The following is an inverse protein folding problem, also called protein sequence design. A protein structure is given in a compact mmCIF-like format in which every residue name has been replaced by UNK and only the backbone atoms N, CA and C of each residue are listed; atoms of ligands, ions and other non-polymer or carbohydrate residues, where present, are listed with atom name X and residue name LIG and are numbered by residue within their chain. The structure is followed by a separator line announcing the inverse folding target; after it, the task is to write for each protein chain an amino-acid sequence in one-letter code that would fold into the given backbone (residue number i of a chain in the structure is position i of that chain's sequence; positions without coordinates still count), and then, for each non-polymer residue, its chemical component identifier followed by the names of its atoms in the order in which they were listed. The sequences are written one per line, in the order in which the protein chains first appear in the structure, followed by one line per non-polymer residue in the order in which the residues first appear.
data_IF_123919106768
#
_entry.id   IF_123919106768
#
_cell.length_a   1.000
_cell.length_b   1.000
_cell.length_c   1.000
_cell.angle_alpha   90.00
_cell.angle_beta   90.00
_cell.angle_gamma   90.00
#
_symmetry.space_group_name_H-M   'P 1'
#
loop_
_entity.id
_entity.type
_entity.pdbx_description
1 polymer ?
#
# COMPACT_ATOMS: atom_id res chain seq x y z
N UNK A 1 7.09 13.16 11.81
CA UNK A 1 5.95 12.66 11.01
C UNK A 1 5.25 12.17 12.28
N UNK A 2 3.75 12.65 11.98
CA UNK A 2 2.86 12.90 12.67
C UNK A 2 1.49 11.63 12.27
N UNK A 3 1.09 11.05 12.72
CA UNK A 3 -0.56 10.00 12.74
C UNK A 3 -0.96 10.00 14.09
N UNK A 4 -2.35 11.04 13.52
CA UNK A 4 -3.01 11.15 14.34
C UNK A 4 -2.76 11.88 15.67
N UNK A 5 -2.87 11.22 16.76
CA UNK A 5 -1.95 12.02 18.13
C UNK A 5 -0.48 11.49 18.04
N UNK A 6 -0.11 11.18 17.72
CA UNK A 6 1.23 10.30 17.97
C UNK A 6 2.30 11.30 16.77
N UNK A 7 3.28 12.05 17.26
CA UNK A 7 4.56 12.12 16.89
C UNK A 7 5.56 11.37 16.88
N UNK A 8 6.23 11.38 15.60
CA UNK A 8 7.70 11.02 15.82
C UNK A 8 9.04 12.48 15.26
N UNK A 9 9.69 12.50 16.01
CA UNK A 9 11.02 13.48 15.49
C UNK A 9 12.34 12.96 15.17
N UNK A 10 12.28 12.75 14.07
CA UNK A 10 13.36 12.15 13.32
C UNK A 10 14.78 13.62 13.41
N UNK A 11 14.67 14.02 13.91
CA UNK A 11 15.26 15.20 13.84
C UNK A 11 16.37 15.04 15.25
N UNK A 12 15.94 14.16 16.46
CA UNK A 12 16.53 13.95 17.86
C UNK A 12 17.41 12.91 17.48
N UNK A 13 18.79 12.68 18.17
CA UNK A 13 19.73 11.73 17.90
C UNK A 13 19.49 10.49 18.57
N UNK A 14 18.20 10.15 18.74
CA UNK A 14 17.66 8.56 19.16
C UNK A 14 16.12 8.58 19.09
N UNK A 15 15.67 7.70 18.29
CA UNK A 15 14.06 7.63 18.16
C UNK A 15 14.24 5.93 18.48
N UNK A 16 13.26 5.81 20.18
CA UNK A 16 13.26 4.32 20.84
C UNK A 16 12.55 3.50 19.67
N UNK A 17 13.02 2.57 19.77
CA UNK A 17 12.73 1.30 19.27
C UNK A 17 10.85 0.88 19.20
N UNK A 18 10.54 1.52 20.68
CA UNK A 18 9.13 1.23 21.29
C UNK A 18 8.37 2.40 20.22
N UNK A 19 8.87 3.55 19.82
CA UNK A 19 7.94 4.40 19.45
C UNK A 19 7.80 3.90 18.05
N UNK A 20 8.89 3.68 17.34
CA UNK A 20 9.20 3.47 15.90
C UNK A 20 8.06 1.96 15.60
N UNK A 21 8.33 1.32 16.82
CA UNK A 21 7.03 0.14 16.47
C UNK A 21 5.99 0.55 16.57
N UNK A 22 5.54 1.49 17.73
CA UNK A 22 4.25 1.72 17.63
C UNK A 22 3.47 2.83 16.17
N UNK A 23 4.37 3.01 15.49
CA UNK A 23 3.68 3.83 14.48
C UNK A 23 3.71 2.63 13.81
N UNK A 24 5.09 1.52 13.45
CA UNK A 24 4.94 0.76 12.57
C UNK A 24 3.62 -0.20 12.59
N UNK A 25 3.11 -0.05 13.73
CA UNK A 25 1.47 -0.94 13.37
C UNK A 25 0.41 -0.14 13.50
N UNK A 26 0.39 1.36 13.48
CA UNK A 26 -0.71 2.12 12.58
C UNK A 26 -0.34 2.29 10.94
N UNK A 27 1.03 1.52 10.33
CA UNK A 27 1.25 1.68 8.87
C UNK A 27 0.89 -0.08 8.36
N UNK A 28 0.40 0.10 7.13
CA UNK A 28 0.29 -1.06 6.28
C UNK A 28 0.74 -0.94 5.27
N UNK A 29 2.34 -1.28 4.84
CA UNK A 29 2.96 -1.15 3.87
C UNK A 29 2.96 -2.24 3.10
N UNK A 30 2.49 -1.92 1.48
CA UNK A 30 2.97 -2.83 0.08
C UNK A 30 3.64 -2.47 -0.37
N UNK A 31 4.81 -3.47 -0.87
CA UNK A 31 6.21 -3.41 -1.36
C UNK A 31 5.53 -3.80 -2.94
N UNK A 32 6.56 -3.10 -3.79
CA UNK A 32 6.30 -3.51 -5.52
C UNK A 32 6.66 -5.26 -5.45
N UNK A 33 7.89 -5.89 -4.61
CA UNK A 33 7.95 -7.05 -4.62
C UNK A 33 7.11 -8.26 -3.79
N UNK A 34 5.98 -8.19 -3.77
CA UNK A 34 4.84 -8.36 -2.59
C UNK A 34 4.93 -8.76 -1.24
N UNK A 35 6.48 -9.14 -0.74
CA UNK A 35 7.13 -9.95 0.71
C UNK A 35 6.39 -10.78 0.71
N UNK A 36 5.84 -11.51 0.00
CA UNK A 36 4.99 -13.01 1.03
C UNK A 36 5.99 -13.79 1.58
N UNK A 37 5.57 -14.36 2.64
CA UNK A 37 6.30 -15.59 3.20
C UNK A 37 6.34 -16.51 2.17
N UNK A 38 7.07 -17.24 1.87
CA UNK A 38 7.08 -18.39 0.57
C UNK A 38 6.61 -19.25 1.00
N UNK A 39 6.70 -20.16 2.52
CA UNK A 39 6.69 -21.12 3.62
C UNK A 39 5.16 -21.15 4.17
N UNK A 40 4.13 -19.97 3.41
CA UNK A 40 3.13 -19.90 4.27
C UNK A 40 1.97 -19.94 3.06
N UNK A 41 0.82 -20.43 3.66
CA UNK A 41 -0.13 -20.22 2.74
C UNK A 41 -0.93 -18.65 2.39
N UNK A 42 -1.66 -18.48 1.89
CA UNK A 42 -2.52 -17.05 1.35
C UNK A 42 -2.63 -16.45 2.49
N UNK A 43 -3.71 -17.44 3.56
CA UNK A 43 -4.60 -17.49 4.75
C UNK A 43 -3.17 -16.81 6.06
N UNK A 44 -2.43 -17.77 5.61
CA UNK A 44 -1.13 -17.57 6.77
C UNK A 44 -0.66 -16.45 7.11
N UNK A 45 -0.36 -15.93 5.87
CA UNK A 45 0.03 -14.90 5.17
C UNK A 45 -0.70 -13.20 5.79
N UNK A 46 -1.59 -13.80 5.96
CA UNK A 46 -2.80 -12.77 6.14
C UNK A 46 -2.65 -12.38 7.58
N UNK A 47 -2.96 -14.16 8.21
CA UNK A 47 -3.19 -13.63 9.77
C UNK A 47 -1.90 -13.90 10.54
N UNK A 48 -0.69 -13.60 9.68
CA UNK A 48 0.57 -13.92 11.01
C UNK A 48 0.94 -12.33 11.95
N UNK A 49 0.71 -11.39 11.19
CA UNK A 49 0.49 -9.77 11.74
C UNK A 49 -0.34 -9.95 13.32
N UNK A 50 -1.85 -10.15 12.83
CA UNK A 50 -2.49 -10.06 13.47
C UNK A 50 -2.56 -11.14 14.84
N UNK A 51 -1.81 -12.51 14.93
CA UNK A 51 -1.21 -13.09 15.89
C UNK A 51 -0.35 -12.71 16.18
N UNK A 52 0.59 -12.62 15.79
CA UNK A 52 2.21 -12.25 16.14
C UNK A 52 2.27 -10.73 16.94
N UNK A 53 1.61 -9.90 16.35
CA UNK A 53 2.02 -8.42 16.59
C UNK A 53 0.72 -7.99 17.40
N UNK A 54 -0.65 -8.01 17.19
CA UNK A 54 -1.67 -7.89 17.61
C UNK A 54 -2.56 -8.49 18.87
N UNK A 55 -1.57 -9.58 18.67
CA UNK A 55 -2.00 -10.76 19.50
C UNK A 55 -3.51 -11.24 19.59
N UNK A 56 -4.33 -10.85 18.15
CA UNK A 56 -5.34 -11.32 17.90
C UNK A 56 -5.62 -12.62 18.42
N UNK A 57 -6.66 -13.86 18.67
CA UNK A 57 -6.88 -15.17 18.67
C UNK A 57 -6.71 -15.23 17.27
N UNK A 58 -6.27 -16.73 17.76
CA UNK A 58 -6.29 -17.76 16.15
C UNK A 58 -7.53 -17.22 14.67
N UNK A 59 -8.62 -18.05 16.17
CA UNK A 59 -9.71 -18.25 15.31
C UNK A 59 -10.61 -17.19 14.93
N UNK A 60 -10.33 -15.88 15.49
CA UNK A 60 -10.61 -14.58 15.15
C UNK A 60 -9.81 -14.44 13.53
N UNK A 61 -8.06 -14.18 14.08
CA UNK A 61 -7.35 -13.73 13.06
C UNK A 61 -8.09 -14.71 11.33
N UNK A 62 -8.16 -15.44 11.88
CA UNK A 62 -8.69 -16.63 10.70
C UNK A 62 -10.00 -15.83 9.99
N UNK A 63 -11.05 -15.74 10.90
CA UNK A 63 -12.34 -15.36 10.14
C UNK A 63 -12.05 -14.01 9.92
N UNK A 64 -11.35 -12.90 10.22
CA UNK A 64 -11.05 -11.61 9.72
C UNK A 64 -10.41 -11.85 8.37
N UNK A 65 -9.41 -12.68 8.30
CA UNK A 65 -8.29 -12.99 6.90
C UNK A 65 -9.64 -13.81 5.91
N UNK A 66 -10.42 -14.55 6.41
CA UNK A 66 -11.38 -15.11 5.10
C UNK A 66 -12.32 -14.14 4.44
N UNK A 67 -13.20 -13.12 5.47
CA UNK A 67 -13.35 -11.88 4.90
C UNK A 67 -12.62 -10.64 4.17
N UNK A 68 -11.32 -11.08 4.69
CA UNK A 68 -10.17 -10.00 3.26
C UNK A 68 -9.99 -10.83 2.28
N UNK A 69 -9.96 -12.14 2.40
CA UNK A 69 -9.68 -13.13 0.99
C UNK A 69 -10.95 -13.17 0.36
N UNK A 70 -12.11 -12.73 0.60
CA UNK A 70 -13.43 -12.25 -0.19
C UNK A 70 -13.08 -11.10 -0.90
N UNK A 71 -13.11 -10.28 -0.24
CA UNK A 71 -13.03 -8.57 -0.70
C UNK A 71 -11.60 -8.98 -1.53
N UNK A 72 -10.74 -9.49 -1.44
CA UNK A 72 -9.59 -9.43 -3.00
C UNK A 72 -10.18 -10.46 -4.07
N UNK A 73 -11.21 -10.89 -3.76
CA UNK A 73 -11.53 -12.07 -4.75
C UNK A 73 -10.48 -13.51 -4.95
N UNK A 74 -9.90 -14.09 -3.84
CA UNK A 74 -8.96 -15.14 -3.62
C UNK A 74 -9.61 -15.64 -2.64
N UNK A 75 -10.50 -16.10 -2.14
CA UNK A 75 -11.31 -17.27 -0.96
C UNK A 75 -11.24 -18.74 -1.39
N UNK A 76 -10.65 -18.80 -2.95
CA UNK A 76 -10.34 -20.42 -3.40
C UNK A 76 -9.11 -20.38 -3.33
N UNK A 77 -8.12 -19.50 -2.91
CA UNK A 77 -7.29 -19.88 -2.88
C UNK A 77 -6.51 -19.83 -1.45
N UNK A 78 -7.22 -19.79 -0.56
CA UNK A 78 -6.81 -19.51 0.97
C UNK A 78 -5.52 -20.17 1.64
N UNK A 79 -5.17 -21.17 0.99
CA UNK A 79 -4.76 -22.42 1.16
C UNK A 79 -3.45 -22.91 -0.21
N UNK A 80 -3.21 -21.62 -1.14
CA UNK A 80 -2.36 -21.64 -1.69
C UNK A 80 -0.78 -20.99 -1.24
N UNK A 81 0.21 -21.20 -2.04
CA UNK A 81 1.87 -20.89 -1.52
C UNK A 81 2.07 -19.76 -2.24
N UNK A 82 2.69 -19.03 -2.32
CA UNK A 82 2.80 -17.97 -3.33
C UNK A 82 3.54 -18.57 -4.68
N UNK A 83 4.47 -19.84 -4.87
CA UNK A 83 4.53 -20.34 -5.87
C UNK A 83 3.66 -20.55 -6.85
N UNK A 84 2.25 -20.87 -6.41
CA UNK A 84 1.39 -21.56 -7.02
C UNK A 84 0.15 -20.23 -7.68
N UNK A 85 0.52 -19.09 -7.14
CA UNK A 85 -0.38 -17.93 -7.37
C UNK A 85 0.44 -17.25 -8.46
N UNK A 86 -0.65 -16.33 -9.35
CA UNK A 86 -0.22 -15.16 -10.24
C UNK A 86 1.02 -13.74 -9.41
N UNK A 87 1.25 -13.12 -10.19
CA UNK A 87 1.95 -11.49 -9.86
C UNK A 87 0.89 -11.25 -9.10
N UNK A 88 -0.76 -10.81 -9.99
CA UNK A 88 -1.26 -10.40 -9.48
C UNK A 88 -2.01 -10.74 -7.98
N UNK A 89 -2.39 -12.13 -7.96
CA UNK A 89 -2.80 -13.12 -6.91
C UNK A 89 -1.48 -12.31 -5.76
N UNK A 90 -0.31 -12.29 -5.59
CA UNK A 90 0.57 -12.26 -4.46
C UNK A 90 -0.05 -10.91 -4.11
N UNK A 91 0.46 -9.84 -5.11
CA UNK A 91 -0.20 -8.46 -4.48
C UNK A 91 -1.19 -8.36 -4.21
N UNK A 92 -2.13 -8.91 -4.14
CA UNK A 92 -3.51 -8.27 -3.77
C UNK A 92 -3.75 -8.95 -2.34
N UNK A 93 -2.66 -10.49 -1.98
CA UNK A 93 -2.85 -11.01 -0.69
C UNK A 93 -1.84 -9.88 -0.14
N UNK A 94 -0.34 -9.37 -0.56
CA UNK A 94 0.15 -8.50 0.15
C UNK A 94 -1.16 -7.49 0.91
N UNK A 95 -1.63 -6.92 -0.17
CA UNK A 95 -2.60 -5.71 0.09
C UNK A 95 -3.64 -6.24 1.56
N UNK A 96 -4.13 -7.40 1.14
CA UNK A 96 -4.83 -8.17 2.67
C UNK A 96 -4.21 -8.59 3.67
N UNK A 97 -2.92 -8.44 3.58
CA UNK A 97 -1.95 -8.46 4.63
C UNK A 97 -1.96 -7.18 5.44
N UNK A 98 -1.81 -6.36 4.56
CA UNK A 98 -1.43 -4.86 5.43
C UNK A 98 -2.95 -4.50 5.94
N UNK A 99 -4.15 -5.03 5.29
CA UNK A 99 -5.34 -4.46 5.41
C UNK A 99 -5.60 -4.91 6.88
N UNK A 100 -5.44 -6.00 7.04
CA UNK A 100 -5.55 -7.00 8.54
C UNK A 100 -5.01 -6.67 9.63
N UNK A 101 -4.00 -5.64 9.98
CA UNK A 101 -3.29 -4.87 10.60
C UNK A 101 -4.52 -3.74 11.25
N UNK A 102 -5.50 -3.68 10.30
CA UNK A 102 -6.37 -2.28 10.59
C UNK A 102 -5.46 -1.02 10.84
N UNK A 103 -4.78 -1.08 9.51
CA UNK A 103 -3.58 0.06 9.57
C UNK A 103 -4.44 1.66 9.74
N UNK A 104 -3.62 2.24 10.55
CA UNK A 104 -4.23 4.10 10.38
C UNK A 104 -4.56 4.64 8.64
N UNK A 105 -2.56 4.29 8.06
CA UNK A 105 -2.49 4.42 6.71
C UNK A 105 -2.13 3.68 6.22
N UNK A 106 -2.64 3.27 4.68
CA UNK A 106 -1.92 2.62 3.59
C UNK A 106 -0.72 2.95 3.14
N UNK A 107 0.93 2.45 3.04
CA UNK A 107 1.59 2.89 2.27
C UNK A 107 2.02 1.61 0.83
N UNK A 108 1.75 2.26 -0.80
CA UNK A 108 1.98 1.54 -1.45
C UNK A 108 3.19 2.17 -2.44
N UNK A 109 4.05 1.20 -2.34
CA UNK A 109 5.85 1.23 -3.31
C UNK A 109 5.44 0.85 -4.54
N UNK A 110 5.50 1.16 -5.31
CA UNK A 110 5.18 1.04 -6.96
C UNK A 110 4.24 -0.04 -6.85
N UNK A 111 3.23 -0.23 -6.57
CA UNK A 111 2.49 -1.97 -6.32
C UNK A 111 1.57 -2.87 -7.70
N UNK A 112 2.40 -1.94 -8.74
CA UNK A 112 1.98 -2.69 -10.05
C UNK A 112 3.21 -2.63 -11.13
N UNK A 113 4.53 -2.14 -10.24
CA UNK A 113 5.07 -2.66 -11.90
C UNK A 113 5.96 -3.47 -11.90
N UNK A 114 5.92 -4.58 -11.22
CA UNK A 114 6.29 -5.86 -11.15
C UNK A 114 4.72 -6.79 -11.66
N UNK A 115 4.18 -6.24 -12.47
CA UNK A 115 2.96 -6.72 -12.58
C UNK A 115 2.48 -6.84 -14.20
N UNK A 116 2.07 -7.74 -15.15
CA UNK A 116 1.78 -7.73 -16.56
C UNK A 116 0.43 -6.59 -16.56
N UNK A 117 0.56 -5.67 -17.71
CA UNK A 117 -0.92 -5.17 -17.98
C UNK A 117 -2.22 -5.50 -17.62
N UNK A 118 -2.41 -6.73 -17.72
CA UNK A 118 -4.19 -7.53 -17.41
C UNK A 118 -3.97 -7.50 -16.18
N UNK A 119 -2.84 -8.02 -15.18
CA UNK A 119 -3.01 -8.35 -13.88
C UNK A 119 -2.84 -6.48 -13.12
N UNK A 120 -2.41 -5.93 -13.56
CA UNK A 120 -2.26 -4.94 -12.85
C UNK A 120 -3.86 -3.97 -12.54
N UNK A 121 -4.44 -3.95 -14.01
CA UNK A 121 -5.74 -3.60 -13.57
C UNK A 121 -6.87 -4.16 -12.73
N UNK A 122 -6.12 -5.13 -12.01
CA UNK A 122 -6.80 -5.57 -10.80
C UNK A 122 -6.40 -5.37 -9.51
N UNK A 123 -4.89 -5.15 -9.54
CA UNK A 123 -4.84 -4.53 -8.60
C UNK A 123 -4.60 -2.92 -8.01
N UNK A 124 -5.22 -2.33 -9.40
CA UNK A 124 -5.65 -0.51 -9.70
C UNK A 124 -6.96 -0.43 -8.59
N UNK A 125 -7.94 -1.34 -9.53
CA UNK A 125 -9.58 -1.05 -9.19
C UNK A 125 -9.45 -1.64 -7.80
N UNK A 126 -8.61 -2.78 -6.73
CA UNK A 126 -8.74 -2.60 -5.65
C UNK A 126 -8.30 -1.58 -4.55
N UNK A 127 -6.74 -1.38 -5.35
CA UNK A 127 -6.96 0.48 -4.73
C UNK A 127 -7.70 1.70 -4.38
N UNK A 128 -7.98 1.63 -5.66
CA UNK A 128 -9.62 2.50 -6.30
C UNK A 128 -10.59 1.99 -5.10
N UNK A 129 -11.12 1.48 -4.60
CA UNK A 129 -11.92 0.43 -3.91
C UNK A 129 -11.79 0.71 -2.79
N UNK A 130 -10.50 0.67 -2.09
CA UNK A 130 -9.76 1.13 -0.86
C UNK A 130 -9.87 2.51 -0.45
N UNK A 131 -9.58 3.64 -1.92
CA UNK A 131 -9.94 5.21 -1.43
C UNK A 131 -11.30 5.15 -1.40
N UNK A 132 -11.90 4.72 -2.09
CA UNK A 132 -13.83 5.20 -1.98
C UNK A 132 -13.88 4.51 -1.10
N UNK A 133 -13.31 3.96 0.38
CA UNK A 133 -13.77 3.10 1.35
C UNK A 133 -13.45 4.37 2.24
N UNK A 134 -12.68 5.47 1.74
CA UNK A 134 -12.27 6.31 2.55
C UNK A 134 -10.66 5.82 3.84
N UNK A 135 -10.02 5.03 3.42
CA UNK A 135 -8.61 4.23 3.62
C UNK A 135 -7.74 5.79 3.49
N UNK A 136 -7.00 6.50 4.49
CA UNK A 136 -6.19 7.35 3.88
C UNK A 136 -5.00 6.24 3.22
N UNK A 137 -4.49 7.12 2.29
CA UNK A 137 -3.70 6.28 0.97
C UNK A 137 -2.19 7.06 1.10
N UNK A 138 -0.89 6.43 1.23
CA UNK A 138 0.35 7.26 0.40
C UNK A 138 0.54 6.70 -0.60
N UNK A 139 0.75 6.76 -2.20
CA UNK A 139 1.09 5.42 -3.27
C UNK A 139 2.29 5.88 -3.68
N UNK A 140 3.37 5.71 -3.96
CA UNK A 140 4.97 6.06 -4.46
C UNK A 140 3.90 5.25 -5.82
N UNK A 141 4.07 6.17 -7.22
CA UNK A 141 4.09 5.56 -8.37
C UNK A 141 4.43 7.05 -9.40
N UNK A 142 4.86 5.98 -10.48
CA UNK A 142 4.76 6.70 -12.09
C UNK A 142 3.80 6.87 -12.75
N UNK A 143 2.73 6.12 -12.73
CA UNK A 143 1.19 6.04 -13.16
C UNK A 143 0.74 7.34 -13.18
N UNK A 144 0.74 8.42 -13.75
CA UNK A 144 -0.31 9.16 -13.61
C UNK A 144 -1.61 9.54 -13.87
N UNK A 145 -1.90 8.50 -15.36
CA UNK A 145 -3.30 8.66 -15.33
C UNK A 145 -4.06 7.87 -13.98
N UNK A 146 -3.44 6.97 -13.17
CA UNK A 146 -3.98 6.27 -12.13
C UNK A 146 -4.14 6.92 -11.18
N UNK A 147 -2.99 8.10 -10.54
CA UNK A 147 -2.77 9.06 -9.68
C UNK A 147 -3.82 9.91 -10.36
N UNK A 148 -4.01 10.52 -11.44
CA UNK A 148 -5.17 11.67 -11.57
C UNK A 148 -6.65 11.08 -11.14
N UNK A 149 -7.01 9.86 -11.31
CA UNK A 149 -8.26 9.15 -11.09
C UNK A 149 -8.90 9.01 -9.68
N UNK A 150 -7.64 8.96 -8.76
CA UNK A 150 -8.10 8.58 -7.44
C UNK A 150 -7.07 9.34 -6.13
N UNK A 151 -6.25 10.48 -6.18
CA UNK A 151 -5.49 11.03 -5.79
C UNK A 151 -6.27 12.45 -5.33
N UNK A 152 -6.62 12.83 -3.83
CA UNK A 152 -6.57 14.33 -3.58
C UNK A 152 -5.40 14.74 -3.54
N UNK A 153 -4.63 14.99 -3.56
CA UNK A 153 -3.44 15.64 -3.77
C UNK A 153 -1.99 14.73 -4.03
N UNK A 154 -1.61 15.36 -5.15
CA UNK A 154 0.03 14.77 -5.41
C UNK A 154 1.24 15.46 -5.12
N UNK A 155 1.89 14.90 -4.62
CA UNK A 155 3.45 15.53 -4.48
C UNK A 155 4.35 15.14 -5.39
N UNK A 156 5.08 16.14 -6.24
CA UNK A 156 5.87 15.69 -7.00
C UNK A 156 7.30 15.98 -6.19
N UNK A 157 8.16 15.10 -6.49
CA UNK A 157 9.27 15.11 -5.73
C UNK A 157 10.68 14.90 -6.38
N UNK A 158 11.62 15.73 -6.79
CA UNK A 158 12.90 15.09 -7.55
C UNK A 158 14.33 15.51 -6.74
N UNK A 159 15.01 14.56 -6.82
CA UNK A 159 16.17 14.58 -6.24
C UNK A 159 16.39 14.77 -4.68
N UNK A 160 15.08 14.29 -4.12
CA UNK A 160 14.63 14.42 -2.26
C UNK A 160 14.29 15.38 -1.84
N UNK A 161 13.76 15.91 -2.97
CA UNK A 161 13.11 17.62 -2.51
C UNK A 161 11.77 17.05 -3.19
N UNK A 162 10.67 17.87 -2.52
CA UNK A 162 9.48 18.52 -2.93
C UNK A 162 9.49 19.84 -3.74
N UNK A 163 9.04 19.79 -5.23
CA UNK A 163 9.49 20.45 -6.09
C UNK A 163 7.87 21.08 -6.35
N UNK A 164 6.57 20.24 -5.95
CA UNK A 164 5.37 21.03 -6.37
C UNK A 164 4.51 19.88 -5.56
N UNK A 165 3.98 20.69 -5.27
CA UNK A 165 2.38 19.63 -4.03
C UNK A 165 0.86 20.29 -4.68
N UNK A 166 -0.20 19.53 -5.00
CA UNK A 166 -1.35 19.91 -5.49
C UNK A 166 -1.95 18.95 -5.99
N UNK A 167 -3.70 19.26 -6.33
CA UNK A 167 -4.13 18.06 -7.04
C UNK A 167 -3.35 18.14 -8.68
N UNK A 168 -4.22 17.16 -9.40
CA UNK A 168 -3.66 16.99 -10.44
C UNK A 168 -3.54 18.29 -11.66
N UNK A 169 -4.28 19.20 -11.84
CA UNK A 169 -4.61 19.83 -12.26
C UNK A 169 -3.55 21.17 -12.05
N UNK A 170 -3.15 21.34 -10.99
CA UNK A 170 -2.16 22.19 -10.56
C UNK A 170 -0.59 21.41 -11.40
N UNK A 171 -0.61 20.57 -11.13
CA UNK A 171 0.50 20.00 -11.88
C UNK A 171 0.85 20.01 -13.21
N UNK A 172 -0.73 19.64 -13.67
CA UNK A 172 -0.38 19.53 -15.40
C UNK A 172 -0.72 20.93 -15.74
N UNK A 173 -1.00 22.19 -15.20
CA UNK A 173 -0.74 23.47 -15.73
C UNK A 173 0.86 24.25 -14.97
N UNK A 174 1.59 23.31 -14.23
CA UNK A 174 2.37 24.15 -13.69
C UNK A 174 3.49 24.54 -14.55
N UNK A 175 4.14 25.91 -14.41
CA UNK A 175 4.84 26.61 -14.74
C UNK A 175 6.60 26.07 -14.30
N UNK A 176 6.73 25.09 -13.63
CA UNK A 176 7.83 23.86 -13.39
C UNK A 176 7.95 22.83 -14.51
N UNK A 177 9.58 23.40 -15.27
CA UNK A 177 10.12 23.15 -16.46
C UNK A 177 10.39 21.93 -15.76
N UNK A 178 10.95 21.36 -14.84
CA UNK A 178 11.09 19.45 -14.69
C UNK A 178 9.76 18.43 -14.70
N UNK A 179 8.25 19.38 -13.72
CA UNK A 179 7.27 18.77 -13.57
C UNK A 179 6.86 18.56 -15.04
N UNK A 180 6.90 20.15 -16.18
CA UNK A 180 6.18 19.74 -17.53
C UNK A 180 7.36 18.71 -18.38
N UNK A 181 8.83 19.00 -18.04
CA UNK A 181 9.28 17.57 -18.50
C UNK A 181 8.64 15.55 -18.56
N UNK A 182 8.85 15.87 -17.09
CA UNK A 182 8.52 14.82 -16.55
C UNK A 182 6.68 14.86 -17.80
N UNK A 183 5.89 15.18 -17.09
CA UNK A 183 4.44 14.75 -17.71
C UNK A 183 4.24 14.65 -19.06
N UNK A 184 5.47 15.59 -19.68
CA UNK A 184 5.63 14.95 -21.71
C UNK A 184 5.99 13.92 -21.68
N UNK A 185 6.75 13.20 -20.64
CA UNK A 185 7.56 11.73 -21.18
C UNK A 185 6.48 10.12 -20.98
N UNK A 186 5.27 11.01 -20.11
CA UNK A 186 4.55 9.56 -19.62
C UNK A 186 3.33 10.09 -20.03
N UNK A 187 2.68 11.27 -21.09
CA UNK A 187 1.48 11.02 -21.94
C UNK A 187 2.22 11.25 -23.32
#
# INVERSE_FOLDING_TARGET
ITINDDTIDFSKDKVSKHDINKFRKKTGMVFQSFNLFPHRTALENIIEGPITVLKTPKAEAIKEAEILLDKIGLADKRNNYPHQLSGGQQQRIAIARALAMKPDILLFDEPTSALDPELEVEVLNLIKDLANEKYTILIVTHKMSFARDISDKIVFVDHGEIIEEGPYEDLNNSSNDRVKQFLNLIN
#
